data_IF_013098047343
#
_entry.id   IF_013098047343
#
_cell.length_a   1.000
_cell.length_b   1.000
_cell.length_c   1.000
_cell.angle_alpha   90.00
_cell.angle_beta   90.00
_cell.angle_gamma   90.00
#
_symmetry.space_group_name_H-M   'P 1'
#
loop_
_entity.id
_entity.type
_entity.pdbx_description
1 polymer ?
#
# COMPACT_ATOMS: atom_id res chain seq x y z
N UNK A 1 -36.77 58.02 -24.55
CA UNK A 1 -36.94 57.12 -25.75
C UNK A 1 -36.45 57.04 -26.70
N UNK A 2 -34.75 57.59 -26.80
CA UNK A 2 -34.08 57.57 -27.40
C UNK A 2 -32.22 56.55 -27.74
N UNK A 3 -32.85 56.12 -26.28
CA UNK A 3 -31.64 55.36 -25.80
C UNK A 3 -31.95 53.55 -26.50
N UNK A 4 -32.86 53.29 -26.40
CA UNK A 4 -33.45 52.17 -26.81
C UNK A 4 -33.39 51.72 -28.77
N UNK A 5 -33.49 53.03 -29.07
CA UNK A 5 -33.35 52.93 -30.96
C UNK A 5 -32.04 53.07 -31.55
N UNK A 6 -30.93 53.62 -30.74
CA UNK A 6 -29.33 53.32 -30.71
C UNK A 6 -28.90 52.05 -30.51
N UNK A 7 -29.76 51.20 -29.42
CA UNK A 7 -29.32 49.94 -28.96
C UNK A 7 -29.65 48.78 -30.07
N UNK A 8 -30.76 49.13 -30.50
CA UNK A 8 -31.56 48.17 -31.14
C UNK A 8 -30.66 48.33 -33.40
N UNK A 9 -30.07 49.06 -33.27
CA UNK A 9 -29.36 49.63 -34.10
C UNK A 9 -28.54 48.46 -34.63
N UNK A 10 -27.52 48.18 -33.14
CA UNK A 10 -26.15 47.48 -32.82
C UNK A 10 -26.00 46.32 -31.94
N UNK A 11 -27.41 45.67 -32.50
CA UNK A 11 -27.61 45.01 -31.84
C UNK A 11 -27.18 43.63 -32.40
N UNK A 12 -26.33 43.40 -33.64
CA UNK A 12 -25.14 42.68 -34.17
C UNK A 12 -23.57 42.82 -33.53
N UNK A 13 -23.42 44.18 -33.39
CA UNK A 13 -22.34 44.24 -32.72
C UNK A 13 -22.11 44.26 -31.43
N UNK A 14 -23.64 43.98 -30.19
CA UNK A 14 -23.46 43.85 -29.10
C UNK A 14 -23.76 41.89 -28.66
N UNK A 15 -24.21 41.40 -29.57
CA UNK A 15 -24.19 40.27 -29.62
C UNK A 15 -22.90 39.39 -29.75
N UNK A 16 -21.57 39.72 -30.82
CA UNK A 16 -20.78 40.12 -30.94
C UNK A 16 -19.88 39.91 -30.11
N UNK A 17 -19.85 41.36 -29.10
CA UNK A 17 -18.69 41.75 -28.20
C UNK A 17 -19.23 40.94 -27.10
N UNK A 18 -20.83 40.56 -26.67
CA UNK A 18 -20.98 39.54 -25.58
C UNK A 18 -20.41 37.74 -26.12
N UNK A 19 -20.91 37.56 -27.14
CA UNK A 19 -19.67 36.04 -27.60
C UNK A 19 -18.64 35.96 -27.78
N UNK A 20 -17.73 37.33 -28.12
CA UNK A 20 -16.18 36.86 -27.56
C UNK A 20 -15.80 36.82 -26.00
N UNK A 21 -16.94 37.57 -25.42
CA UNK A 21 -16.42 38.13 -23.90
C UNK A 21 -16.93 36.36 -23.13
N UNK A 22 -17.71 36.12 -23.35
CA UNK A 22 -18.11 34.24 -23.61
C UNK A 22 -17.40 33.83 -23.74
N UNK A 23 -16.48 33.46 -24.78
CA UNK A 23 -15.41 33.09 -25.77
C UNK A 23 -14.05 32.80 -24.76
N UNK A 24 -13.89 34.22 -24.41
CA UNK A 24 -12.77 34.51 -23.85
C UNK A 24 -12.64 33.89 -22.64
N UNK A 25 -14.14 34.07 -21.55
CA UNK A 25 -14.20 33.51 -20.60
C UNK A 25 -13.90 32.04 -20.37
N UNK A 26 -14.80 31.29 -21.21
CA UNK A 26 -14.78 30.15 -21.45
C UNK A 26 -13.49 29.37 -21.78
N UNK A 27 -12.38 30.05 -22.68
CA UNK A 27 -11.07 29.60 -23.13
C UNK A 27 -10.12 29.69 -22.00
N UNK A 28 -10.58 31.28 -21.12
CA UNK A 28 -9.64 30.81 -19.91
C UNK A 28 -9.97 29.81 -18.99
N UNK A 29 -11.21 29.79 -18.83
CA UNK A 29 -11.07 28.65 -17.86
C UNK A 29 -10.88 27.35 -18.67
N UNK A 30 -11.13 26.51 -19.79
CA UNK A 30 -10.25 25.88 -20.80
C UNK A 30 -8.54 25.22 -20.23
N UNK A 31 -8.12 26.82 -20.54
CA UNK A 31 -6.66 27.17 -20.34
C UNK A 31 -6.39 27.28 -18.74
N UNK A 32 -7.28 27.27 -17.92
CA UNK A 32 -6.76 27.01 -16.51
C UNK A 32 -6.88 25.38 -15.62
N UNK A 33 -7.89 24.62 -16.41
CA UNK A 33 -8.29 23.08 -16.50
C UNK A 33 -7.15 22.66 -17.40
N UNK A 34 -6.24 22.92 -18.34
CA UNK A 34 -5.37 22.35 -18.57
C UNK A 34 -4.01 22.62 -18.39
N UNK A 35 -3.78 23.25 -17.46
CA UNK A 35 -2.57 24.03 -16.79
C UNK A 35 -3.10 23.42 -15.12
N UNK A 36 -4.03 23.11 -15.08
CA UNK A 36 -4.31 22.33 -13.45
C UNK A 36 -3.88 20.88 -13.69
N UNK A 37 -4.17 20.64 -14.84
CA UNK A 37 -4.11 19.01 -14.91
C UNK A 37 -2.78 18.34 -15.48
N UNK A 38 -2.10 19.50 -15.77
CA UNK A 38 -0.57 19.87 -16.36
C UNK A 38 0.38 19.65 -14.96
N UNK A 39 -0.05 20.28 -14.15
CA UNK A 39 -0.12 21.13 -12.59
C UNK A 39 0.36 19.47 -11.49
N UNK A 40 -0.91 18.75 -11.83
CA UNK A 40 -1.07 17.83 -11.02
C UNK A 40 -0.04 16.47 -11.28
N UNK A 41 -0.18 16.40 -13.06
CA UNK A 41 0.66 15.25 -13.41
C UNK A 41 2.11 15.59 -13.24
N UNK A 42 2.53 16.47 -12.70
CA UNK A 42 3.96 16.64 -12.60
C UNK A 42 4.03 16.40 -11.13
N UNK A 43 3.05 16.27 -10.58
CA UNK A 43 3.73 16.35 -8.74
C UNK A 43 4.14 14.82 -8.72
N UNK A 44 5.45 14.67 -8.08
CA UNK A 44 5.99 13.15 -8.13
C UNK A 44 6.31 12.99 -6.28
N UNK A 45 6.15 11.96 -6.26
CA UNK A 45 5.50 11.38 -4.86
C UNK A 45 7.32 11.00 -4.36
N UNK A 46 7.61 9.81 -5.23
CA UNK A 46 9.23 9.99 -5.48
C UNK A 46 10.60 9.45 -6.36
N UNK A 47 11.01 8.69 -6.51
CA UNK A 47 11.74 8.03 -7.86
C UNK A 47 12.62 6.67 -7.75
N UNK A 48 12.03 5.90 -8.27
CA UNK A 48 12.52 4.39 -8.18
C UNK A 48 13.21 4.09 -9.23
N UNK A 49 14.53 3.64 -9.50
CA UNK A 49 15.37 3.24 -10.62
C UNK A 49 15.48 4.21 -11.56
N UNK A 50 15.41 5.61 -11.51
CA UNK A 50 15.76 6.69 -12.33
C UNK A 50 13.81 7.00 -12.67
N UNK A 51 13.00 6.19 -12.67
CA UNK A 51 11.64 6.47 -13.25
C UNK A 51 10.73 7.16 -11.83
N UNK A 52 10.29 8.05 -12.65
CA UNK A 52 8.98 9.28 -11.39
C UNK A 52 8.45 8.99 -11.25
N UNK A 53 7.77 8.44 -9.99
CA UNK A 53 6.03 7.99 -9.40
C UNK A 53 5.38 9.27 -9.47
N UNK A 54 4.34 9.14 -10.31
CA UNK A 54 3.26 9.98 -10.17
C UNK A 54 2.36 9.70 -9.05
N UNK A 55 1.77 11.22 -8.40
CA UNK A 55 1.04 10.78 -7.50
C UNK A 55 -0.36 10.22 -7.46
N UNK A 56 -0.92 10.55 -8.65
CA UNK A 56 -2.08 9.96 -9.33
C UNK A 56 -1.94 8.06 -9.56
N UNK A 57 -0.43 7.57 -9.95
CA UNK A 57 -0.06 6.17 -10.10
C UNK A 57 -0.42 5.61 -8.64
N UNK A 58 0.26 6.38 -7.76
CA UNK A 58 0.18 5.79 -6.04
C UNK A 58 -0.81 6.32 -5.49
N UNK A 59 -1.80 6.95 -5.70
CA UNK A 59 -3.34 7.36 -5.67
C UNK A 59 -3.71 6.14 -5.70
N UNK A 60 -3.73 5.28 -6.94
CA UNK A 60 -4.73 4.31 -7.65
C UNK A 60 -4.36 2.93 -6.83
N UNK A 61 -3.02 3.13 -6.69
CA UNK A 61 -2.20 1.53 -6.02
C UNK A 61 -3.21 1.67 -4.58
N UNK A 62 -2.88 2.66 -3.56
CA UNK A 62 -3.46 3.12 -2.70
C UNK A 62 -5.17 2.88 -2.91
N UNK A 63 -5.68 3.07 -3.71
CA UNK A 63 -7.25 2.83 -3.53
C UNK A 63 -7.44 1.24 -3.98
N UNK A 64 -6.38 0.75 -4.93
CA UNK A 64 -6.64 -1.36 -4.87
C UNK A 64 -6.68 -2.01 -3.79
N UNK A 65 -5.28 -1.12 -3.05
CA UNK A 65 -5.00 -1.91 -1.82
C UNK A 65 -6.09 -1.66 -0.79
N UNK A 66 -6.62 -0.39 -0.44
CA UNK A 66 -8.06 0.03 0.25
C UNK A 66 -9.21 -1.02 0.00
N UNK A 67 -9.35 -0.94 -1.42
CA UNK A 67 -10.46 -1.61 -2.04
C UNK A 67 -10.64 -3.19 -1.63
N UNK A 68 -9.57 -4.01 -1.73
CA UNK A 68 -9.13 -5.23 -1.46
C UNK A 68 -8.97 -5.37 0.12
N UNK A 69 -8.80 -4.86 0.30
CA UNK A 69 -8.61 -4.54 2.65
C UNK A 69 -10.41 -4.65 3.10
N UNK A 70 -10.80 -3.56 2.05
CA UNK A 70 -12.43 -3.19 2.78
C UNK A 70 -13.54 -4.78 1.96
N UNK A 71 -13.01 -5.29 1.13
CA UNK A 71 -13.54 -6.51 0.36
C UNK A 71 -13.20 -7.55 1.05
N UNK A 72 -12.07 -8.00 1.88
CA UNK A 72 -11.51 -9.53 2.67
C UNK A 72 -12.15 -9.02 3.98
N UNK A 73 -12.06 -7.92 4.29
CA UNK A 73 -12.63 -7.42 6.18
C UNK A 73 -14.14 -7.47 6.25
N UNK A 74 -14.91 -7.17 5.08
CA UNK A 74 -16.14 -6.79 4.52
C UNK A 74 -16.51 -5.40 6.04
N UNK A 75 -15.99 -4.75 4.98
CA UNK A 75 -16.33 -3.47 6.26
C UNK A 75 -15.80 -2.21 5.29
N UNK A 76 -16.95 -0.82 5.03
CA UNK A 76 -16.71 -0.05 4.62
C UNK A 76 -15.75 1.04 4.39
N UNK A 77 -15.29 1.08 6.03
CA UNK A 77 -14.54 2.32 6.27
C UNK A 77 -13.11 1.45 7.06
N UNK A 78 -11.99 2.55 6.76
CA UNK A 78 -10.78 1.84 7.17
C UNK A 78 -10.53 3.42 8.64
N UNK A 79 -9.83 3.24 9.72
CA UNK A 79 -9.45 4.47 10.05
C UNK A 79 -8.35 4.93 9.70
N UNK A 80 -7.74 6.34 10.04
CA UNK A 80 -6.81 7.04 9.80
C UNK A 80 -5.78 6.23 10.09
N UNK A 81 -5.49 5.43 11.00
CA UNK A 81 -3.89 4.68 11.31
C UNK A 81 -3.78 3.41 10.27
N UNK A 82 -5.15 2.59 9.99
CA UNK A 82 -5.13 1.89 8.87
C UNK A 82 -4.80 2.00 7.22
N UNK A 83 -5.34 3.56 7.31
CA UNK A 83 -5.00 4.13 5.68
C UNK A 83 -3.58 4.59 5.58
N UNK A 84 -2.94 4.78 6.56
CA UNK A 84 -1.52 5.67 7.02
C UNK A 84 -0.63 3.76 7.04
N UNK A 85 -0.89 3.13 7.59
CA UNK A 85 -0.12 1.90 6.86
C UNK A 85 -0.28 0.91 5.94
N UNK A 86 -1.71 0.92 5.21
CA UNK A 86 -1.47 1.10 3.74
C UNK A 86 -1.13 1.91 2.61
N UNK A 87 -0.44 2.89 2.97
CA UNK A 87 0.11 3.42 2.44
C UNK A 87 1.50 3.45 2.92
N UNK A 88 2.29 3.36 3.89
CA UNK A 88 3.96 3.01 4.06
C UNK A 88 3.52 1.15 3.55
N UNK A 89 2.81 0.03 3.17
CA UNK A 89 2.97 -0.74 2.65
C UNK A 89 2.97 -0.92 1.38
N UNK A 90 1.78 0.21 0.66
CA UNK A 90 2.07 0.10 -0.77
C UNK A 90 2.92 0.79 -1.27
N UNK A 91 3.98 1.27 -0.81
CA UNK A 91 5.25 2.21 -0.97
C UNK A 91 6.02 1.25 -0.92
N UNK A 92 6.20 0.20 -0.02
CA UNK A 92 7.14 -0.40 0.12
C UNK A 92 7.37 -1.94 -1.08
N UNK A 93 5.68 -2.00 -1.26
CA UNK A 93 5.81 -2.82 -2.31
C UNK A 93 5.85 -2.09 -3.81
N UNK A 94 6.02 -1.32 -4.06
CA UNK A 94 5.95 -0.75 -5.37
C UNK A 94 7.56 -0.47 -5.43
N UNK A 95 8.36 -0.74 -4.44
CA UNK A 95 9.80 -0.39 -4.43
C UNK A 95 10.05 -1.47 -4.75
N UNK A 96 9.81 -2.86 -4.14
CA UNK A 96 10.22 -3.71 -4.64
C UNK A 96 10.01 -4.74 -5.70
N UNK A 97 8.35 -4.18 -5.84
CA UNK A 97 7.93 -4.80 -7.81
C UNK A 97 8.52 -4.06 -8.83
N UNK A 98 9.26 -3.13 -8.34
CA UNK A 98 9.77 -2.35 -9.74
C UNK A 98 11.53 -3.15 -9.34
N UNK A 99 11.97 -2.50 -8.33
CA UNK A 99 13.03 -3.92 -7.88
C UNK A 99 13.40 -4.97 -8.63
N UNK A 100 12.34 -5.91 -8.57
CA UNK A 100 12.35 -7.07 -9.00
C UNK A 100 11.47 -7.05 -10.51
N UNK A 101 11.23 -6.72 -10.79
CA UNK A 101 10.58 -6.42 -12.44
C UNK A 101 12.23 -6.16 -13.25
N UNK A 102 12.74 -5.03 -12.45
CA UNK A 102 14.33 -4.61 -13.50
C UNK A 102 15.05 -5.52 -13.56
N UNK A 103 15.17 -6.47 -12.66
CA UNK A 103 16.01 -7.68 -12.35
C UNK A 103 15.74 -8.11 -12.68
N UNK A 104 14.62 -9.14 -13.16
CA UNK A 104 13.99 -10.00 -13.90
C UNK A 104 14.15 -9.51 -15.56
N UNK A 105 13.69 -8.31 -16.10
CA UNK A 105 14.03 -7.98 -17.21
C UNK A 105 15.50 -8.23 -17.61
N UNK A 106 16.25 -7.87 -17.10
CA UNK A 106 17.56 -8.01 -17.16
C UNK A 106 18.49 -9.45 -17.44
N UNK A 107 17.23 -9.94 -16.86
CA UNK A 107 17.74 -11.67 -16.91
C UNK A 107 16.97 -12.08 -17.61
N UNK A 108 16.12 -11.97 -18.33
CA UNK A 108 14.94 -11.81 -19.46
C UNK A 108 13.63 -13.20 -19.08
N UNK A 109 13.66 -13.17 -17.53
CA UNK A 109 13.07 -13.77 -16.64
C UNK A 109 11.31 -12.72 -17.28
N UNK A 110 9.92 -13.63 -17.37
CA UNK A 110 8.88 -12.81 -17.46
C UNK A 110 7.69 -13.87 -17.09
N UNK A 111 6.24 -13.84 -16.61
CA UNK A 111 5.74 -14.52 -16.61
C UNK A 111 4.35 -14.85 -17.26
N UNK A 112 4.38 -16.00 -17.96
CA UNK A 112 3.57 -16.04 -19.24
C UNK A 112 2.18 -16.37 -18.76
N UNK A 113 1.27 -15.93 -19.70
CA UNK A 113 -0.32 -16.39 -19.84
C UNK A 113 -0.18 -18.17 -18.95
N UNK A 114 0.40 -18.74 -19.94
CA UNK A 114 0.37 -20.32 -19.66
C UNK A 114 0.69 -20.76 -18.31
N UNK A 115 1.50 -20.20 -17.78
CA UNK A 115 2.23 -19.76 -16.10
C UNK A 115 0.75 -19.98 -15.05
N UNK A 116 0.38 -18.89 -15.59
CA UNK A 116 -0.68 -18.16 -15.13
C UNK A 116 -1.78 -19.34 -14.77
N UNK A 117 -2.31 -19.42 -16.05
CA UNK A 117 -3.30 -21.01 -15.97
C UNK A 117 -2.96 -21.95 -15.16
N UNK A 118 -1.50 -22.41 -15.48
CA UNK A 118 -0.75 -23.45 -14.52
C UNK A 118 -1.35 -23.60 -13.37
N UNK A 119 -1.33 -22.41 -12.73
CA UNK A 119 -1.68 -22.00 -10.95
C UNK A 119 -3.19 -21.84 -10.69
N UNK A 120 -3.85 -21.59 -11.99
CA UNK A 120 -5.26 -21.42 -11.69
C UNK A 120 -5.84 -22.56 -11.54
N UNK A 121 -5.14 -23.36 -12.51
CA UNK A 121 -5.79 -25.40 -12.59
C UNK A 121 -5.45 -25.50 -11.32
N UNK A 122 -3.91 -26.10 -11.06
CA UNK A 122 -3.72 -26.22 -9.67
C UNK A 122 -4.92 -26.13 -8.49
N UNK A 123 -5.16 -24.65 -8.70
CA UNK A 123 -5.91 -24.34 -7.44
C UNK A 123 -5.37 -24.46 -5.95
N UNK A 124 -3.65 -24.62 -5.61
CA UNK A 124 -3.00 -25.34 -4.51
C UNK A 124 -2.49 -23.92 -3.76
N UNK A 125 -2.66 -22.06 -4.64
CA UNK A 125 -2.14 -21.18 -3.96
C UNK A 125 -2.91 -20.29 -3.06
N UNK A 126 -2.36 -20.37 -2.13
CA UNK A 126 -1.96 -19.43 -0.84
C UNK A 126 -3.35 -18.37 -1.09
N UNK A 127 -2.54 -17.53 -1.93
CA UNK A 127 -3.60 -16.61 -2.29
C UNK A 127 -4.83 -16.44 -3.02
N UNK A 128 -4.85 -17.63 -3.53
CA UNK A 128 -5.91 -18.17 -4.35
C UNK A 128 -7.29 -18.42 -3.26
N UNK A 129 -6.84 -19.40 -2.10
CA UNK A 129 -7.19 -19.64 -0.82
C UNK A 129 -8.72 -18.50 -0.67
N UNK A 130 -7.98 -17.50 -0.20
CA UNK A 130 -8.50 -16.25 -0.23
C UNK A 130 -9.55 -15.60 -0.99
N UNK A 131 -9.97 -15.97 -2.12
CA UNK A 131 -10.87 -15.66 -3.04
C UNK A 131 -12.01 -16.32 -3.38
N UNK A 132 -13.31 -15.35 -3.74
CA UNK A 132 -14.58 -16.06 -3.17
C UNK A 132 -14.98 -17.24 -4.10
N UNK A 133 -13.59 -17.93 -5.06
CA UNK A 133 -14.05 -18.87 -6.10
C UNK A 133 -13.23 -20.31 -5.43
N UNK A 134 -13.22 -19.97 -3.96
CA UNK A 134 -13.09 -21.18 -3.37
C UNK A 134 -13.91 -22.90 -3.19
N UNK A 135 -14.09 -24.14 -3.85
CA UNK A 135 -15.10 -24.97 -3.57
C UNK A 135 -14.45 -25.11 -2.18
N UNK A 136 -15.95 -25.49 -1.26
CA UNK A 136 -16.18 -25.81 0.02
C UNK A 136 -15.41 -26.94 0.95
N UNK A 137 -15.85 -27.94 -0.81
CA UNK A 137 -15.53 -29.02 -0.54
C UNK A 137 -13.94 -29.59 -0.42
N UNK A 138 -13.23 -28.91 -0.99
CA UNK A 138 -11.77 -29.36 -1.50
C UNK A 138 -11.16 -28.85 -1.21
N UNK A 139 -11.57 -27.45 -0.85
CA UNK A 139 -10.72 -26.40 -0.17
C UNK A 139 -9.59 -25.64 -1.02
N UNK A 140 -10.00 -26.01 -2.47
CA UNK A 140 -9.09 -25.28 -3.33
C UNK A 140 -10.11 -24.44 -4.62
N UNK A 141 -9.46 -23.46 -4.87
CA UNK A 141 -9.43 -22.80 -6.07
C UNK A 141 -10.31 -23.50 -7.75
N UNK A 142 -11.56 -22.99 -7.80
CA UNK A 142 -12.19 -23.23 -8.71
C UNK A 142 -12.20 -22.47 -9.60
N UNK A 143 -11.45 -22.24 -10.64
CA UNK A 143 -11.04 -22.15 -11.96
C UNK A 143 -12.43 -22.06 -13.51
N UNK A 144 -13.49 -23.14 -12.69
CA UNK A 144 -14.60 -22.86 -13.54
C UNK A 144 -15.96 -22.23 -12.64
N UNK A 145 -15.34 -21.98 -11.58
CA UNK A 145 -16.07 -20.95 -10.36
C UNK A 145 -15.91 -19.51 -11.04
N UNK A 146 -14.76 -19.27 -11.09
CA UNK A 146 -14.04 -17.94 -11.91
C UNK A 146 -14.64 -17.79 -13.04
N UNK A 147 -14.86 -18.32 -13.81
CA UNK A 147 -15.07 -18.21 -15.53
C UNK A 147 -16.66 -17.93 -15.84
N UNK A 148 -17.48 -18.94 -14.47
CA UNK A 148 -18.59 -18.27 -14.76
C UNK A 148 -19.11 -16.94 -14.34
N UNK A 149 -18.30 -16.50 -13.18
CA UNK A 149 -18.37 -15.12 -13.04
C UNK A 149 -18.21 -14.17 -13.36
N UNK A 150 -16.85 -14.35 -14.63
CA UNK A 150 -16.71 -13.69 -15.43
C UNK A 150 -17.11 -13.37 -16.57
N UNK A 151 -17.91 -14.65 -16.97
CA UNK A 151 -19.01 -14.84 -17.72
C UNK A 151 -20.28 -13.83 -17.71
N UNK A 152 -20.97 -13.82 -16.53
CA UNK A 152 -22.00 -13.49 -16.05
C UNK A 152 -21.70 -11.94 -15.02
N UNK A 153 -20.46 -11.20 -14.88
CA UNK A 153 -20.29 -9.96 -15.13
C UNK A 153 -20.55 -9.35 -16.29
N UNK A 154 -19.77 -9.88 -16.79
CA UNK A 154 -20.00 -9.21 -18.93
C UNK A 154 -21.49 -9.21 -19.69
N UNK A 155 -21.55 -10.39 -18.75
CA UNK A 155 -23.48 -10.24 -19.21
C UNK A 155 -24.40 -9.33 -18.57
N UNK A 156 -23.38 -8.47 -17.54
CA UNK A 156 -24.30 -7.66 -16.43
C UNK A 156 -23.83 -6.58 -16.85
N UNK A 157 -22.72 -5.82 -17.40
CA UNK A 157 -22.11 -5.20 -17.96
C UNK A 157 -22.56 -4.35 -18.78
N UNK A 158 -22.45 -5.55 -19.73
CA UNK A 158 -23.56 -5.12 -20.85
C UNK A 158 -24.73 -5.02 -20.99
N UNK A 159 -25.63 -5.48 -20.04
CA UNK A 159 -27.10 -5.08 -19.53
C UNK A 159 -26.98 -4.07 -18.88
N UNK A 160 -26.07 -3.33 -18.50
CA UNK A 160 -26.51 -2.26 -17.24
C UNK A 160 -27.00 -2.52 -16.39
N UNK A 161 -26.93 -4.14 -15.64
CA UNK A 161 -27.68 -4.69 -14.15
C UNK A 161 -27.32 -3.56 -13.54
N UNK A 162 -28.69 -3.94 -12.16
CA UNK A 162 -28.63 -3.56 -11.04
C UNK A 162 -27.85 -3.96 -10.21
N UNK A 163 -27.30 -5.00 -10.88
CA UNK A 163 -26.34 -6.09 -9.58
C UNK A 163 -24.95 -5.71 -9.97
N UNK A 164 -24.62 -4.47 -11.23
CA UNK A 164 -23.17 -4.66 -11.92
C UNK A 164 -22.18 -3.95 -10.49
N UNK A 165 -23.14 -3.13 -9.78
CA UNK A 165 -21.84 -2.79 -8.52
C UNK A 165 -21.33 -4.03 -7.34
N UNK A 166 -22.20 -4.82 -7.50
CA UNK A 166 -21.61 -5.78 -5.94
C UNK A 166 -20.44 -7.16 -7.17
N UNK A 167 -21.17 -7.48 -8.53
CA UNK A 167 -20.21 -7.97 -9.54
C UNK A 167 -19.02 -7.14 -9.58
N UNK A 168 -18.62 -5.66 -9.50
CA UNK A 168 -17.59 -4.71 -9.60
C UNK A 168 -16.68 -5.16 -8.89
N UNK A 169 -17.55 -4.84 -7.54
CA UNK A 169 -16.37 -5.25 -6.08
C UNK A 169 -15.54 -6.48 -6.64
N UNK A 170 -16.11 -7.62 -6.53
CA UNK A 170 -15.62 -8.81 -6.98
C UNK A 170 -14.59 -8.84 -7.76
N UNK A 171 -14.87 -8.29 -8.86
CA UNK A 171 -13.88 -8.20 -10.17
C UNK A 171 -12.80 -7.53 -9.73
N UNK A 172 -12.88 -6.48 -9.15
CA UNK A 172 -11.51 -5.68 -8.81
C UNK A 172 -11.41 -6.19 -7.92
N UNK A 173 -11.43 -6.89 -6.44
CA UNK A 173 -10.82 -8.06 -6.01
C UNK A 173 -9.94 -9.08 -6.76
N UNK A 174 -10.50 -9.48 -7.59
CA UNK A 174 -10.01 -10.98 -8.62
C UNK A 174 -8.45 -10.03 -9.27
N UNK A 175 -8.84 -8.87 -9.80
CA UNK A 175 -7.88 -8.12 -10.61
C UNK A 175 -6.60 -7.73 -9.91
N UNK A 176 -6.85 -6.93 -8.22
CA UNK A 176 -6.39 -7.45 -7.59
C UNK A 176 -5.24 -8.49 -7.38
N UNK A 177 -5.83 -9.41 -7.07
CA UNK A 177 -5.15 -11.03 -6.52
C UNK A 177 -4.23 -11.28 -7.91
N UNK A 178 -4.71 -11.53 -9.19
CA UNK A 178 -4.35 -12.05 -10.46
C UNK A 178 -3.12 -10.81 -10.28
N UNK A 179 -2.93 -9.68 -10.34
CA UNK A 179 -2.07 -8.76 -10.29
C UNK A 179 -1.08 -9.42 -8.95
N UNK A 180 -0.91 -9.42 -7.82
CA UNK A 180 -0.49 -9.48 -7.05
C UNK A 180 -0.45 -11.31 -7.32
N UNK A 181 -0.58 -12.38 -8.01
CA UNK A 181 -0.04 -13.32 -8.18
C UNK A 181 0.55 -13.82 -9.51
N UNK A 182 1.03 -12.80 -10.31
CA UNK A 182 1.91 -12.55 -11.41
C UNK A 182 3.16 -11.93 -10.92
N UNK A 183 3.23 -10.98 -9.50
CA UNK A 183 4.29 -10.87 -9.15
C UNK A 183 4.82 -11.64 -8.14
N UNK A 184 4.17 -12.45 -7.59
CA UNK A 184 4.48 -13.55 -6.89
C UNK A 184 5.39 -14.66 -7.57
N UNK A 185 5.06 -14.93 -8.80
CA UNK A 185 5.39 -15.66 -9.38
C UNK A 185 6.67 -15.72 -10.09
N UNK A 186 6.64 -14.29 -10.64
CA UNK A 186 8.06 -13.56 -10.91
C UNK A 186 9.02 -13.50 -9.78
N UNK A 187 8.74 -12.97 -8.47
CA UNK A 187 9.70 -13.06 -7.69
C UNK A 187 9.84 -14.72 -7.17
N UNK A 188 9.33 -15.82 -7.67
CA UNK A 188 9.57 -17.25 -6.95
C UNK A 188 9.97 -17.76 -8.41
N UNK A 189 10.45 -17.53 -9.81
CA UNK A 189 11.42 -17.86 -10.94
C UNK A 189 12.50 -17.06 -10.53
N UNK A 190 12.80 -15.81 -10.02
CA UNK A 190 13.70 -14.81 -9.73
C UNK A 190 14.52 -15.66 -8.55
N UNK A 191 13.72 -16.21 -7.58
CA UNK A 191 14.47 -16.79 -6.43
C UNK A 191 14.86 -18.20 -6.47
N UNK A 192 14.45 -18.94 -7.79
CA UNK A 192 14.81 -20.15 -8.25
C UNK A 192 15.81 -19.88 -8.77
N UNK A 193 16.05 -19.31 -9.78
CA UNK A 193 17.10 -19.14 -10.53
C UNK A 193 18.61 -18.42 -9.93
N UNK A 194 18.32 -17.39 -8.65
CA UNK A 194 19.43 -17.24 -7.76
C UNK A 194 19.62 -18.18 -7.01
N UNK A 195 18.80 -19.28 -6.65
CA UNK A 195 18.93 -20.73 -5.74
C UNK A 195 20.27 -21.39 -6.84
N UNK A 196 19.44 -21.63 -8.09
CA UNK A 196 19.79 -22.47 -8.79
C UNK A 196 21.45 -21.94 -9.25
N UNK A 197 21.94 -20.72 -9.04
CA UNK A 197 23.24 -20.46 -9.57
C UNK A 197 24.15 -20.65 -8.33
N UNK A 198 23.65 -21.20 -7.34
CA UNK A 198 24.77 -21.60 -6.08
C UNK A 198 24.96 -23.26 -6.23
N UNK A 199 25.98 -23.13 -6.77
CA UNK A 199 26.75 -24.89 -6.93
C UNK A 199 27.05 -25.21 -5.70
N UNK A 200 27.37 -26.34 -5.41
CA UNK A 200 27.98 -27.49 -4.51
C UNK A 200 28.55 -28.19 -4.78
N UNK A 201 29.81 -28.56 -4.74
CA UNK A 201 30.33 -29.63 -4.95
C UNK A 201 31.03 -30.85 -3.87
N UNK A 202 31.74 -31.57 -4.28
CA UNK A 202 31.93 -32.79 -3.07
C UNK A 202 32.79 -31.84 -2.69
N UNK A 203 33.76 -31.28 -2.86
CA UNK A 203 34.95 -30.89 -2.17
C UNK A 203 33.98 -29.78 -1.32
N UNK A 204 33.62 -29.08 -1.22
CA UNK A 204 32.75 -28.30 -0.43
C UNK A 204 32.36 -28.49 0.71
N UNK A 205 31.57 -29.79 0.28
CA UNK A 205 30.69 -30.69 0.99
C UNK A 205 31.71 -31.47 2.26
N UNK A 206 32.57 -31.89 1.82
CA UNK A 206 33.69 -32.81 2.75
C UNK A 206 34.02 -31.59 3.27
N UNK A 207 34.70 -30.50 3.03
CA UNK A 207 35.40 -29.32 4.06
C UNK A 207 34.34 -28.96 4.68
N UNK A 208 33.08 -28.83 4.80
CA UNK A 208 31.51 -28.20 5.73
C UNK A 208 31.47 -29.06 6.20
N UNK A 209 31.73 -30.82 5.89
CA UNK A 209 31.28 -31.91 7.25
C UNK A 209 32.39 -31.63 8.07
N UNK A 210 34.11 -31.68 7.53
CA UNK A 210 34.98 -31.42 8.38
C UNK A 210 35.33 -30.50 9.36
N UNK A 211 34.62 -29.18 9.00
CA UNK A 211 34.89 -27.87 9.66
C UNK A 211 33.85 -27.83 11.21
N UNK A 212 32.62 -28.98 10.26
CA UNK A 212 31.69 -28.84 11.48
C UNK A 212 31.99 -29.87 12.57
N UNK A 213 32.74 -31.07 12.20
CA UNK A 213 32.80 -32.05 13.46
C UNK A 213 34.29 -32.57 13.43
N UNK A 214 35.09 -31.23 12.92
CA UNK A 214 36.70 -31.39 14.01
C UNK A 214 36.50 -30.77 14.88
N UNK A 215 37.08 -31.15 16.17
CA UNK A 215 36.93 -30.90 17.24
C UNK A 215 38.54 -30.26 18.08
N UNK A 216 38.36 -29.10 18.27
CA UNK A 216 40.36 -28.72 18.66
C UNK A 216 40.10 -28.34 20.08
N UNK A 217 41.19 -29.15 21.32
CA UNK A 217 41.37 -28.03 22.44
C UNK A 217 42.43 -27.38 22.15
N UNK A 218 41.91 -26.16 22.48
CA UNK A 218 42.77 -25.20 22.96
C UNK A 218 43.22 -25.04 24.13
N UNK A 219 44.13 -24.06 24.38
CA UNK A 219 44.23 -23.66 25.78
C UNK A 219 44.69 -22.01 25.53
N UNK A 220 43.46 -21.47 26.11
CA UNK A 220 43.60 -20.03 26.14
C UNK A 220 44.51 -18.75 26.71
N UNK A 221 44.75 -18.09 27.08
CA UNK A 221 45.39 -17.17 27.47
C UNK A 221 44.82 -15.72 27.47
N UNK A 222 44.03 -15.01 28.02
CA UNK A 222 43.60 -13.45 28.24
C UNK A 222 43.45 -12.84 28.44
N UNK A 223 44.37 -11.57 27.92
CA UNK A 223 44.14 -10.23 29.34
C UNK A 223 43.10 -9.59 28.30
N UNK A 224 42.57 -8.96 29.18
CA UNK A 224 40.99 -8.11 28.78
C UNK A 224 41.73 -6.65 28.88
N UNK A 225 41.16 -5.98 27.62
CA UNK A 225 42.05 -4.77 27.32
C UNK A 225 41.55 -3.81 28.71
N UNK A 226 40.49 -4.61 29.58
CA UNK A 226 40.11 -3.55 30.72
C UNK A 226 40.83 -3.50 32.19
N UNK A 227 42.04 -4.28 31.76
CA UNK A 227 43.39 -4.57 32.53
C UNK A 227 44.12 -3.16 32.46
N UNK A 228 44.01 -2.64 31.62
CA UNK A 228 44.80 -1.79 31.06
C UNK A 228 44.26 -0.50 31.60
N UNK A 229 45.02 0.82 32.13
CA UNK A 229 44.39 1.47 32.53
C UNK A 229 44.22 2.99 31.54
N UNK A 230 43.44 3.68 30.71
CA UNK A 230 43.14 4.34 29.79
C UNK A 230 44.49 5.79 29.94
N UNK A 231 45.14 6.19 31.94
CA UNK A 231 46.01 6.72 31.75
C UNK A 231 47.44 6.73 31.30
N UNK A 232 47.51 5.41 31.27
CA UNK A 232 48.77 4.49 30.64
C UNK A 232 48.62 4.42 28.99
N UNK A 233 47.85 4.79 28.46
CA UNK A 233 46.83 4.46 26.77
C UNK A 233 47.19 6.20 26.08
N UNK A 234 48.78 6.08 25.57
CA UNK A 234 48.56 7.87 24.33
C UNK A 234 48.32 7.42 22.81
N UNK A 235 47.34 8.20 23.01
CA UNK A 235 46.94 8.26 21.38
C UNK A 235 46.77 9.60 20.67
N UNK A 236 47.85 9.18 19.74
CA UNK A 236 47.82 10.45 18.92
C UNK A 236 47.32 11.06 17.92
N UNK A 237 47.27 11.86 16.94
CA UNK A 237 46.35 12.33 15.92
C UNK A 237 46.70 11.40 14.51
N UNK A 238 48.18 11.20 14.86
CA UNK A 238 48.58 9.77 13.67
C UNK A 238 47.93 8.66 14.13
N UNK A 239 47.78 8.20 15.17
CA UNK A 239 47.39 7.00 15.71
C UNK A 239 45.76 6.78 15.55
N UNK A 240 45.02 8.03 15.59
CA UNK A 240 43.28 8.54 14.71
C UNK A 240 43.20 8.57 13.17
N UNK A 241 44.49 9.25 13.12
CA UNK A 241 44.33 8.86 11.55
C UNK A 241 44.36 7.49 10.61
N UNK A 242 45.61 6.83 11.18
CA UNK A 242 45.99 5.04 10.56
C UNK A 242 44.64 4.49 10.77
N UNK A 243 43.97 4.60 12.24
CA UNK A 243 43.07 3.97 12.39
C UNK A 243 41.84 4.28 11.70
N UNK A 244 41.47 5.53 11.36
CA UNK A 244 40.52 5.84 10.91
C UNK A 244 40.61 5.43 9.32
N UNK A 245 41.67 5.85 8.40
CA UNK A 245 42.21 4.95 7.30
C UNK A 245 41.92 3.58 7.39
N UNK A 246 42.63 2.53 8.09
CA UNK A 246 41.78 1.23 8.38
C UNK A 246 40.62 1.19 8.02
N UNK A 247 39.59 1.91 8.83
CA UNK A 247 38.21 1.32 9.79
C UNK A 247 37.40 1.75 8.10
N UNK A 248 37.94 3.08 7.28
CA UNK A 248 37.08 4.11 6.06
C UNK A 248 36.32 3.48 5.59
N UNK A 249 35.77 1.85 5.17
CA UNK A 249 34.99 1.02 4.74
C UNK A 249 34.08 1.27 5.34
N UNK A 250 34.29 0.76 6.94
CA UNK A 250 32.93 0.96 7.73
C UNK A 250 32.31 2.26 7.96
N UNK A 251 33.29 3.24 7.76
CA UNK A 251 32.79 4.22 8.37
C UNK A 251 31.58 5.00 6.83
N UNK A 252 31.76 4.66 5.95
CA UNK A 252 30.97 4.92 4.25
C UNK A 252 29.62 5.34 4.18
N UNK A 253 29.25 5.97 4.21
CA UNK A 253 27.79 6.47 4.01
C UNK A 253 27.37 6.31 2.70
N UNK A 254 26.46 5.63 2.27
CA UNK A 254 25.89 4.74 1.53
C UNK A 254 24.80 5.78 0.85
N UNK A 255 24.36 6.52 1.55
CA UNK A 255 22.79 7.20 1.39
C UNK A 255 23.25 8.57 1.59
N UNK A 256 22.92 9.05 0.93
CA UNK A 256 22.75 10.98 1.41
C UNK A 256 22.17 11.41 2.60
N UNK A 257 22.44 12.14 3.13
CA UNK A 257 21.86 12.30 4.62
C UNK A 257 21.79 13.76 4.69
N UNK A 258 20.83 14.56 5.38
CA UNK A 258 20.62 15.69 5.40
C UNK A 258 20.59 15.83 6.97
N UNK A 259 21.37 16.75 7.72
CA UNK A 259 20.90 17.45 9.21
C UNK A 259 20.04 18.48 8.96
N UNK A 260 18.67 18.00 9.60
CA UNK A 260 17.79 18.91 9.68
C UNK A 260 16.93 19.69 11.09
N UNK A 261 16.45 20.38 11.12
CA UNK A 261 16.13 21.33 12.13
C UNK A 261 14.79 21.26 12.15
N UNK A 262 13.71 20.82 12.95
CA UNK A 262 12.18 21.36 12.70
C UNK A 262 12.17 21.70 14.67
N UNK A 263 11.09 22.02 14.15
CA UNK A 263 10.25 23.11 15.18
C UNK A 263 8.90 21.27 15.32
N UNK A 264 8.63 21.01 16.61
CA UNK A 264 7.67 20.02 16.43
C UNK A 264 6.26 20.66 17.33
N UNK A 265 4.81 21.02 16.62
CA UNK A 265 4.36 21.79 17.35
C UNK A 265 2.76 20.41 17.62
N UNK A 266 2.82 20.63 18.97
CA UNK A 266 1.54 19.42 19.41
C UNK A 266 0.15 20.27 19.26
N UNK A 267 -0.70 19.67 18.40
CA UNK A 267 -1.92 19.63 17.81
C UNK A 267 -3.13 19.01 19.00
N UNK A 268 -3.36 20.05 20.08
CA UNK A 268 -4.34 19.78 20.90
C UNK A 268 -5.74 19.89 20.47
N UNK A 269 -6.52 18.90 20.66
CA UNK A 269 -7.82 19.20 20.14
C UNK A 269 -8.33 20.08 21.25
N UNK A 270 -9.30 21.16 21.03
CA UNK A 270 -9.79 22.31 21.18
C UNK A 270 -11.24 21.57 21.84
N UNK A 271 -11.94 22.41 22.53
CA UNK A 271 -12.82 22.05 23.18
C UNK A 271 -14.16 21.50 22.05
N UNK A 272 -14.41 22.80 21.50
CA UNK A 272 -15.26 23.00 19.89
C UNK A 272 -15.05 21.30 19.43
N UNK A 273 -13.82 20.77 18.96
CA UNK A 273 -13.09 19.69 18.71
C UNK A 273 -13.98 18.23 19.75
N UNK A 274 -13.62 18.44 20.51
CA UNK A 274 -14.20 17.66 21.83
C UNK A 274 -15.95 17.52 21.64
N UNK A 275 -16.31 19.07 21.65
CA UNK A 275 -17.66 18.41 21.75
C UNK A 275 -18.64 18.74 20.10
N UNK A 276 -17.66 18.26 19.21
CA UNK A 276 -18.63 18.18 17.79
C UNK A 276 -18.33 16.41 17.97
N UNK A 277 -17.05 15.78 18.51
CA UNK A 277 -17.14 14.51 19.04
C UNK A 277 -17.90 13.84 19.39
N UNK A 278 -18.33 14.49 20.36
CA UNK A 278 -19.03 14.26 22.11
C UNK A 278 -20.56 14.58 20.95
N UNK A 279 -21.38 15.73 20.26
CA UNK A 279 -22.24 15.21 19.61
C UNK A 279 -22.66 14.13 18.97
N UNK A 280 -21.30 14.04 18.03
CA UNK A 280 -21.59 12.59 16.53
C UNK A 280 -21.57 11.55 17.45
N UNK A 281 -20.81 11.09 18.68
CA UNK A 281 -21.04 10.09 19.43
C UNK A 281 -22.26 9.96 19.67
N UNK A 282 -23.31 10.90 20.64
CA UNK A 282 -24.60 10.90 20.72
C UNK A 282 -25.80 10.16 19.69
N UNK A 283 -25.33 10.92 18.58
CA UNK A 283 -26.03 10.62 17.32
C UNK A 283 -25.86 9.49 16.88
N UNK A 284 -24.96 8.73 17.02
CA UNK A 284 -24.75 7.34 16.84
C UNK A 284 -25.48 6.22 18.05
N UNK A 285 -25.28 6.95 19.09
CA UNK A 285 -25.98 5.83 20.12
C UNK A 285 -27.21 6.10 19.90
N UNK A 286 -27.74 7.63 19.85
CA UNK A 286 -29.08 6.94 19.41
C UNK A 286 -29.80 6.29 17.92
N UNK A 287 -28.97 6.24 17.08
CA UNK A 287 -29.16 6.04 16.26
C UNK A 287 -29.27 4.27 16.30
N UNK A 288 -27.78 3.69 16.97
CA UNK A 288 -27.98 2.32 17.44
C UNK A 288 -29.15 2.00 18.08
N UNK A 289 -29.97 2.37 18.99
CA UNK A 289 -30.88 2.28 19.94
C UNK A 289 -32.12 2.29 19.28
N UNK A 290 -32.23 3.50 18.40
CA UNK A 290 -33.67 3.28 17.09
C UNK A 290 -33.22 1.87 16.09
N UNK A 291 -32.34 1.08 15.83
CA UNK A 291 -31.55 0.58 14.36
C UNK A 291 -31.80 -0.89 14.84
N UNK A 292 -33.35 -1.42 13.99
CA UNK A 292 -33.76 -2.58 13.75
C UNK A 292 -32.59 -3.77 13.68
N UNK A 293 -30.91 -3.42 13.02
CA UNK A 293 -30.30 -4.43 12.41
C UNK A 293 -29.05 -2.73 12.66
N UNK A 294 -28.23 -3.49 14.30
CA UNK A 294 -27.13 -2.64 14.27
C UNK A 294 -25.99 -2.68 13.59
N UNK A 295 -25.61 -4.18 12.91
CA UNK A 295 -24.85 -4.62 11.63
C UNK A 295 -24.56 -2.62 11.02
N UNK A 296 -25.90 -2.55 10.05
CA UNK A 296 -25.99 -1.46 9.19
C UNK A 296 -24.98 0.04 9.53
N UNK A 297 -25.24 0.14 10.79
CA UNK A 297 -24.65 1.51 11.69
C UNK A 297 -23.34 1.60 12.08
N UNK A 298 -22.85 0.04 12.18
CA UNK A 298 -21.48 0.17 12.65
C UNK A 298 -20.96 0.18 11.38
N UNK A 299 -21.03 -0.63 10.35
CA UNK A 299 -19.97 -0.63 9.04
C UNK A 299 -20.13 0.31 8.77
N UNK A 300 -20.96 1.68 8.93
CA UNK A 300 -20.75 2.77 8.14
C UNK A 300 -20.20 3.98 8.95
N UNK A 301 -19.77 3.56 10.73
CA UNK A 301 -19.25 3.98 11.16
C UNK A 301 -17.67 4.00 10.99
N UNK A 302 -16.98 4.88 11.94
CA UNK A 302 -15.54 4.26 12.10
C UNK A 302 -15.06 3.95 13.14
N UNK A 303 -15.84 3.21 13.86
CA UNK A 303 -15.54 2.16 14.75
C UNK A 303 -14.57 1.52 14.34
N UNK A 304 -13.22 0.84 15.02
CA UNK A 304 -12.23 -0.04 15.32
C UNK A 304 -12.81 -1.46 15.29
N UNK A 305 -13.56 -1.40 16.66
CA UNK A 305 -14.17 -2.96 16.67
C UNK A 305 -15.65 -3.56 15.73
N UNK A 306 -15.11 -4.20 15.25
CA UNK A 306 -16.53 -4.92 14.31
C UNK A 306 -17.61 -5.43 14.82
N UNK A 307 -18.72 -5.27 14.49
CA UNK A 307 -19.58 -5.72 14.98
C UNK A 307 -19.90 -7.49 14.78
N UNK A 308 -19.59 -8.34 15.23
CA UNK A 308 -19.91 -9.62 15.00
C UNK A 308 -21.56 -10.65 15.28
N UNK A 309 -22.18 -9.38 15.57
CA UNK A 309 -23.82 -9.97 15.57
C UNK A 309 -23.88 -11.57 16.56
N UNK A 310 -22.84 -11.89 17.45
CA UNK A 310 -22.77 -13.41 17.90
C UNK A 310 -22.49 -12.65 19.55
N UNK A 311 -23.15 -13.51 20.43
CA UNK A 311 -22.52 -13.12 22.35
C UNK A 311 -21.27 -13.58 22.21
N UNK A 312 -20.63 -12.52 22.83
CA UNK A 312 -19.08 -12.68 23.14
C UNK A 312 -18.89 -12.60 24.48
N UNK A 313 -17.91 -13.17 25.06
CA UNK A 313 -17.87 -12.87 26.51
C UNK A 313 -16.96 -11.37 26.92
N UNK A 314 -17.13 -11.33 27.77
CA UNK A 314 -16.67 -9.97 28.54
C UNK A 314 -14.99 -9.83 28.35
N UNK A 315 -14.33 -11.15 28.25
CA UNK A 315 -13.11 -10.94 27.80
C UNK A 315 -12.18 -10.72 26.76
N UNK A 316 -13.46 -11.02 25.76
CA UNK A 316 -13.11 -9.97 24.46
C UNK A 316 -13.07 -8.65 24.19
N UNK A 317 -13.28 -8.08 24.77
CA UNK A 317 -12.92 -6.53 25.73
C UNK A 317 -11.87 -6.30 26.45
N UNK A 318 -11.05 -6.97 27.04
CA UNK A 318 -10.19 -6.62 27.95
C UNK A 318 -8.86 -6.21 27.47
N UNK A 319 -8.21 -5.97 26.11
CA UNK A 319 -7.84 -4.57 25.57
C UNK A 319 -8.70 -3.11 25.44
N UNK A 320 -9.88 -3.50 25.93
CA UNK A 320 -10.36 -2.02 25.96
C UNK A 320 -11.17 -2.06 27.65
N UNK A 321 -10.10 -1.82 28.35
CA UNK A 321 -10.79 -1.34 29.82
C UNK A 321 -11.88 -0.58 30.23
N UNK A 322 -11.82 0.54 29.24
CA UNK A 322 -13.48 1.18 29.88
C UNK A 322 -14.83 0.58 29.15
N UNK A 323 -14.18 -0.55 28.51
CA UNK A 323 -15.51 -1.31 27.96
C UNK A 323 -15.75 -2.41 29.05
N UNK A 324 -15.18 -3.03 29.02
CA UNK A 324 -14.60 -4.04 29.63
C UNK A 324 -15.42 -4.08 31.38
N UNK A 325 -14.96 -3.26 31.79
CA UNK A 325 -15.58 -2.42 33.52
C UNK A 325 -16.88 -1.86 33.80
N UNK A 326 -17.60 -1.83 32.28
CA UNK A 326 -19.12 -1.73 32.26
C UNK A 326 -19.75 -3.05 31.26
N UNK A 327 -19.40 -3.88 30.71
CA UNK A 327 -19.76 -5.03 30.76
C UNK A 327 -20.38 -6.36 31.62
#
# INVERSE_FOLDING_TARGET
>A
MAALGKIRSKGVTLIVIIGLALFAFIAEEAFRSCNGIKGEARQQIGEILGEKISVQDYQKLIDEYQSAIKFTMQRDNLSEEELNQVKDQVWQQLVNNRVLEADAKKVGLTVTEQEIQNVLNDGTSPMLAQTPFVNQQTGRFDVNALKQFLDGYNKAKAAKSEQLDQLQQVYDYWLFIEKQLRTQLLGQKYQALLASCVLSNKAEAKMAFNDNNEESQIQLASLAYSSVKDADVKVTDEDLKAKYEELKPAFRQNIETRDIKYVDYQIKASTADRNAVAKEMNDFQKQLSAASDPAVIVSKSSSVIPYLGVPVSSKAYQQYPDIASKI
#
